data_IF_963991616014
#
_entry.id   IF_963991616014
#
_cell.length_a   1.000
_cell.length_b   1.000
_cell.length_c   1.000
_cell.angle_alpha   90.00
_cell.angle_beta   90.00
_cell.angle_gamma   90.00
#
_symmetry.space_group_name_H-M   'P 1'
#
loop_
_entity.id
_entity.type
_entity.pdbx_description
1 polymer ?
#
# COMPACT_ATOMS: atom_id res chain seq x y z
N UNK A 1 12.75 21.55 -15.07
CA UNK A 1 13.63 20.32 -15.55
C UNK A 1 14.60 20.21 -15.69
N UNK A 2 15.66 21.35 -16.08
CA UNK A 2 17.05 21.67 -15.63
C UNK A 2 17.68 21.78 -14.24
N UNK A 3 17.25 21.83 -13.50
CA UNK A 3 17.58 21.94 -11.85
C UNK A 3 17.48 20.24 -11.52
N UNK A 4 16.41 19.68 -11.96
CA UNK A 4 16.02 18.19 -11.07
C UNK A 4 17.43 17.25 -12.10
N UNK A 5 17.94 17.69 -13.86
CA UNK A 5 18.52 17.13 -14.39
C UNK A 5 19.88 17.40 -13.41
N UNK A 6 20.12 18.50 -12.82
CA UNK A 6 21.72 18.94 -12.02
C UNK A 6 21.94 18.65 -10.71
N UNK A 7 20.23 18.00 -10.41
CA UNK A 7 20.13 17.79 -8.26
C UNK A 7 20.80 15.96 -8.89
N UNK A 8 21.18 16.21 -7.54
CA UNK A 8 21.85 14.74 -7.00
C UNK A 8 21.07 14.06 -6.19
N UNK A 9 19.72 14.86 -5.31
CA UNK A 9 18.91 14.76 -4.44
C UNK A 9 17.61 15.04 -4.40
N UNK A 10 17.13 15.97 -5.80
CA UNK A 10 16.33 16.43 -6.12
C UNK A 10 15.25 15.55 -6.31
N UNK A 11 13.78 15.47 -5.81
CA UNK A 11 12.64 15.10 -5.97
C UNK A 11 11.64 15.58 -7.30
N UNK A 12 11.59 15.10 -8.24
CA UNK A 12 10.48 15.91 -9.65
C UNK A 12 9.34 15.48 -9.08
N UNK A 13 7.77 16.05 -8.91
CA UNK A 13 6.61 15.21 -9.00
C UNK A 13 6.10 15.31 -10.48
N UNK A 14 5.47 14.82 -11.05
CA UNK A 14 5.58 14.72 -12.43
C UNK A 14 4.06 13.42 -13.18
N UNK A 15 3.50 13.91 -13.87
CA UNK A 15 2.58 12.96 -14.86
C UNK A 15 3.32 12.33 -15.37
N UNK A 16 2.73 11.02 -16.22
CA UNK A 16 3.35 10.29 -17.04
C UNK A 16 3.72 10.79 -18.58
N UNK A 17 3.42 12.10 -18.70
CA UNK A 17 3.32 12.57 -19.80
C UNK A 17 5.19 12.96 -19.45
N UNK A 18 5.80 13.46 -18.57
CA UNK A 18 6.85 13.63 -18.36
C UNK A 18 8.25 12.92 -18.64
N UNK A 19 8.06 11.69 -18.89
CA UNK A 19 8.49 10.75 -19.45
C UNK A 19 9.08 10.43 -20.45
N UNK A 20 8.34 11.37 -21.50
CA UNK A 20 8.68 11.48 -22.99
C UNK A 20 9.94 12.29 -23.36
N UNK A 21 11.22 11.57 -23.29
CA UNK A 21 12.32 12.64 -23.56
C UNK A 21 13.80 13.09 -22.34
N UNK A 22 13.20 12.22 -20.87
CA UNK A 22 13.77 12.96 -19.82
C UNK A 22 15.14 11.57 -19.88
N UNK A 23 16.48 11.68 -20.11
CA UNK A 23 17.45 10.46 -20.16
C UNK A 23 18.38 11.10 -18.85
N UNK A 24 17.59 11.24 -17.48
CA UNK A 24 18.13 11.20 -16.02
C UNK A 24 18.60 9.82 -16.28
N UNK A 25 19.99 9.23 -15.57
CA UNK A 25 20.77 8.11 -15.61
C UNK A 25 20.48 8.03 -14.08
N UNK A 26 20.76 8.80 -13.34
CA UNK A 26 21.50 8.54 -11.43
C UNK A 26 19.75 8.38 -11.00
N UNK A 27 18.28 8.15 -11.33
CA UNK A 27 17.36 8.26 -11.00
C UNK A 27 17.51 6.70 -9.40
N UNK A 28 17.26 7.10 -8.57
CA UNK A 28 17.39 6.42 -7.41
C UNK A 28 16.19 5.63 -7.10
N UNK A 29 15.26 6.30 -7.58
CA UNK A 29 13.40 5.85 -6.50
C UNK A 29 13.07 6.43 -7.61
N UNK A 30 11.43 5.70 -7.98
CA UNK A 30 10.64 5.59 -9.01
C UNK A 30 9.44 5.17 -8.30
N UNK A 31 8.44 6.31 -7.53
CA UNK A 31 7.19 6.62 -7.03
C UNK A 31 6.01 6.67 -7.51
N UNK A 32 5.00 5.87 -7.88
CA UNK A 32 3.78 5.81 -8.31
C UNK A 32 2.93 5.99 -7.32
N UNK A 33 2.52 7.61 -7.41
CA UNK A 33 0.67 7.98 -6.33
C UNK A 33 -0.07 7.48 -7.31
N UNK A 34 -0.42 7.19 -8.30
CA UNK A 34 -1.45 7.20 -9.06
C UNK A 34 -0.83 5.68 -9.74
N UNK A 35 -1.74 4.77 -9.86
CA UNK A 35 -1.69 3.08 -10.53
C UNK A 35 -1.75 3.48 -11.88
N UNK A 36 -0.26 2.78 -12.71
CA UNK A 36 -0.55 3.00 -14.00
C UNK A 36 -1.38 2.05 -14.65
N UNK A 37 -2.40 2.13 -15.61
CA UNK A 37 -3.16 1.37 -16.41
C UNK A 37 -2.73 0.11 -16.60
N UNK A 38 -1.42 -0.09 -16.86
CA UNK A 38 -1.20 -1.43 -17.35
C UNK A 38 0.04 -1.76 -17.00
N UNK A 39 1.01 -3.34 -17.10
CA UNK A 39 1.72 -3.58 -16.60
C UNK A 39 3.28 -3.01 -17.86
N UNK A 40 2.56 -2.49 -18.74
CA UNK A 40 3.98 -1.93 -19.49
C UNK A 40 3.84 -0.71 -19.01
N UNK A 41 2.75 0.38 -19.11
CA UNK A 41 2.96 1.64 -18.58
C UNK A 41 3.99 1.18 -17.28
N UNK A 42 3.57 0.74 -16.29
CA UNK A 42 4.31 0.61 -15.20
C UNK A 42 6.04 0.18 -15.32
N UNK A 43 5.69 -0.63 -16.12
CA UNK A 43 7.60 -0.95 -16.78
C UNK A 43 8.71 0.26 -16.94
N UNK A 44 7.92 1.02 -17.96
CA UNK A 44 8.32 1.86 -18.59
C UNK A 44 8.49 3.50 -17.80
N UNK A 45 7.52 2.91 -17.02
CA UNK A 45 7.82 4.59 -15.69
C UNK A 45 8.66 4.22 -14.85
N UNK A 46 8.68 3.07 -14.06
CA UNK A 46 9.18 2.07 -13.07
C UNK A 46 11.30 1.86 -13.73
N UNK A 47 11.17 1.35 -14.87
CA UNK A 47 12.66 1.39 -16.01
C UNK A 47 13.15 2.51 -16.32
N UNK A 48 12.86 4.12 -15.57
CA UNK A 48 13.43 5.29 -15.96
C UNK A 48 14.85 5.33 -14.39
N UNK A 49 13.97 4.48 -13.18
CA UNK A 49 15.13 4.55 -12.20
C UNK A 49 16.93 3.07 -12.57
N UNK A 50 17.59 3.90 -12.07
CA UNK A 50 19.21 2.99 -12.03
C UNK A 50 19.60 2.89 -13.59
N UNK A 51 19.34 3.44 -14.68
CA UNK A 51 19.94 3.53 -16.13
C UNK A 51 21.36 3.90 -16.06
N UNK A 52 21.88 4.34 -14.74
CA UNK A 52 23.21 4.38 -14.79
C UNK A 52 23.85 2.81 -14.72
N UNK A 53 23.16 1.50 -14.11
CA UNK A 53 23.49 0.34 -13.78
C UNK A 53 23.35 0.29 -12.42
N UNK A 54 23.02 1.76 -11.54
CA UNK A 54 22.96 1.26 -10.31
C UNK A 54 21.71 0.92 -9.39
N UNK A 55 21.59 -0.06 -8.54
CA UNK A 55 20.29 -0.24 -7.24
C UNK A 55 19.35 0.70 -7.52
N UNK A 56 18.24 0.86 -8.07
CA UNK A 56 16.92 0.92 -8.10
C UNK A 56 15.77 1.19 -7.68
N UNK A 57 14.83 1.52 -6.73
CA UNK A 57 13.72 1.24 -6.21
C UNK A 57 12.61 1.76 -6.39
N UNK A 58 11.26 0.73 -7.07
CA UNK A 58 10.17 0.92 -7.50
C UNK A 58 9.01 1.39 -6.44
N UNK A 59 8.58 2.18 -6.42
CA UNK A 59 7.16 2.17 -5.20
C UNK A 59 6.15 2.48 -5.67
N UNK A 60 4.94 1.11 -5.73
CA UNK A 60 3.67 1.29 -6.05
C UNK A 60 2.77 1.53 -5.03
N UNK A 61 2.15 2.70 -4.59
CA UNK A 61 1.00 3.27 -3.46
C UNK A 61 -0.44 2.82 -3.91
N UNK A 62 -0.83 1.73 -3.67
CA UNK A 62 -1.72 1.01 -3.71
C UNK A 62 -3.07 1.04 -2.66
N UNK A 63 -4.12 1.46 -2.85
CA UNK A 63 -4.83 1.83 -2.40
C UNK A 63 -6.26 1.02 -2.01
N UNK A 64 -7.59 0.66 -1.66
CA UNK A 64 -8.92 0.11 -1.55
C UNK A 64 -9.42 0.97 -2.59
N UNK A 65 -9.72 2.25 -3.21
CA UNK A 65 -10.00 2.92 -4.36
C UNK A 65 -8.98 2.13 -5.72
N UNK A 66 -7.90 1.59 -5.75
CA UNK A 66 -7.13 0.99 -6.73
C UNK A 66 -8.08 -0.22 -7.30
N UNK A 67 -7.87 -1.13 -5.99
CA UNK A 67 -8.62 -2.38 -5.55
C UNK A 67 -9.79 -2.38 -6.33
N UNK A 68 -10.25 -1.70 -6.05
CA UNK A 68 -12.00 -1.30 -6.61
C UNK A 68 -12.37 -0.92 -8.40
N UNK A 69 -11.05 0.46 -8.56
CA UNK A 69 -11.18 0.58 -9.85
C UNK A 69 -10.56 -0.58 -10.70
N UNK A 70 -10.04 -1.31 -10.45
CA UNK A 70 -9.28 -2.54 -11.39
C UNK A 70 -9.99 -3.54 -11.10
N UNK A 71 -10.83 -3.99 -10.09
CA UNK A 71 -11.43 -5.02 -9.93
C UNK A 71 -12.36 -4.79 -10.59
N UNK A 72 -12.83 -4.49 -11.86
CA UNK A 72 -13.75 -4.59 -12.83
C UNK A 72 -12.56 -4.83 -14.32
N UNK A 73 -11.75 -5.33 -14.06
CA UNK A 73 -11.03 -5.81 -14.92
C UNK A 73 -10.89 -6.96 -15.12
N UNK A 74 -10.89 -8.12 -15.73
CA UNK A 74 -10.26 -9.52 -15.97
C UNK A 74 -9.06 -9.84 -14.99
N UNK A 75 -8.44 -10.57 -14.46
CA UNK A 75 -7.02 -10.73 -14.19
C UNK A 75 -5.88 -10.90 -15.16
N UNK A 76 -6.65 -11.61 -15.98
CA UNK A 76 -6.17 -11.84 -17.52
C UNK A 76 -5.85 -10.76 -18.76
N UNK A 77 -6.71 -9.68 -18.41
CA UNK A 77 -6.82 -8.13 -19.18
C UNK A 77 -5.40 -8.09 -18.82
N UNK A 78 -5.15 -7.01 -19.56
CA UNK A 78 -3.95 -5.98 -19.57
C UNK A 78 -4.30 -4.79 -18.54
N UNK A 79 -5.21 -4.35 -18.63
CA UNK A 79 -5.46 -3.60 -17.35
C UNK A 79 -5.41 -4.42 -15.17
N UNK A 80 -6.38 -5.91 -15.88
CA UNK A 80 -6.27 -6.69 -14.62
C UNK A 80 -4.66 -7.08 -13.95
N UNK A 81 -3.98 -7.42 -14.71
CA UNK A 81 -2.81 -7.41 -14.06
C UNK A 81 -2.13 -6.50 -13.18
N UNK A 82 -2.66 -5.23 -13.31
CA UNK A 82 -1.79 -4.19 -12.52
C UNK A 82 -2.55 -4.71 -10.61
N UNK A 83 -3.82 -4.94 -10.90
CA UNK A 83 -4.41 -5.51 -9.41
C UNK A 83 -3.78 -6.46 -8.83
N UNK A 84 -3.30 -7.91 -10.29
CA UNK A 84 -2.52 -9.12 -9.47
C UNK A 84 -1.29 -8.98 -9.18
N UNK A 85 -0.41 -7.32 -9.57
CA UNK A 85 0.47 -7.01 -9.55
C UNK A 85 1.05 -6.80 -8.21
N UNK A 86 -0.62 -5.90 -7.76
CA UNK A 86 -0.28 -4.92 -6.69
C UNK A 86 -0.90 -6.12 -5.30
N UNK A 87 -1.68 -6.86 -5.51
CA UNK A 87 -2.09 -7.81 -4.42
C UNK A 87 -1.83 -9.41 -4.25
N UNK A 88 -0.66 -9.84 -5.56
CA UNK A 88 -0.17 -11.20 -5.39
C UNK A 88 0.56 -11.49 -4.04
N UNK A 89 0.50 -12.15 -3.41
CA UNK A 89 1.06 -13.09 -2.22
C UNK A 89 2.96 -13.84 -3.33
N UNK A 90 3.24 -14.03 -4.37
CA UNK A 90 3.81 -14.28 -5.38
C UNK A 90 4.89 -13.64 -6.04
N UNK A 91 6.16 -13.87 -6.33
CA UNK A 91 7.07 -13.12 -7.28
C UNK A 91 6.61 -12.25 -8.17
N UNK A 92 6.31 -10.69 -7.24
CA UNK A 92 5.76 -9.18 -8.10
C UNK A 92 6.26 -9.21 -9.83
N UNK A 93 8.09 -9.72 -9.78
CA UNK A 93 8.18 -9.50 -11.36
C UNK A 93 7.58 -10.92 -11.66
N UNK A 94 7.72 -11.80 -11.42
CA UNK A 94 6.70 -12.70 -12.46
C UNK A 94 5.83 -12.62 -12.80
N UNK A 95 4.76 -12.29 -12.10
CA UNK A 95 3.66 -11.30 -12.22
C UNK A 95 3.61 -10.67 -13.77
N UNK A 96 4.74 -9.51 -13.35
CA UNK A 96 4.82 -8.54 -14.43
C UNK A 96 5.23 -9.67 -16.33
N UNK A 97 5.85 -9.99 -16.06
CA UNK A 97 7.13 -11.15 -17.02
C UNK A 97 5.55 -11.64 -17.44
N UNK A 98 4.66 -12.65 -16.94
CA UNK A 98 3.41 -13.01 -17.05
C UNK A 98 2.25 -12.19 -18.23
N UNK A 99 2.51 -10.98 -17.18
CA UNK A 99 1.49 -10.14 -18.20
C UNK A 99 1.86 -9.56 -19.72
N UNK A 100 3.37 -9.78 -19.93
CA UNK A 100 3.94 -9.40 -21.28
C UNK A 100 4.51 -10.54 -21.99
N UNK A 101 3.55 -11.78 -21.54
CA UNK A 101 4.47 -13.15 -22.04
C UNK A 101 5.85 -13.34 -22.16
N UNK A 102 6.34 -13.25 -20.99
CA UNK A 102 7.57 -13.47 -20.84
C UNK A 102 7.99 -14.93 -19.97
N UNK A 103 9.06 -15.06 -20.00
CA UNK A 103 9.55 -16.20 -19.51
C UNK A 103 9.81 -16.36 -18.11
N UNK A 104 9.66 -17.51 -17.23
CA UNK A 104 9.86 -17.40 -15.91
C UNK A 104 11.36 -16.96 -15.76
N UNK A 105 11.68 -16.08 -14.36
CA UNK A 105 12.83 -15.56 -14.56
C UNK A 105 13.13 -15.73 -12.95
N UNK A 106 14.29 -15.68 -12.50
CA UNK A 106 14.92 -15.90 -10.93
C UNK A 106 14.62 -14.27 -11.08
N UNK A 107 14.49 -13.76 -9.60
CA UNK A 107 14.03 -12.91 -8.63
C UNK A 107 15.03 -12.36 -7.31
N UNK A 108 15.89 -11.45 -7.56
CA UNK A 108 16.37 -10.68 -6.45
C UNK A 108 15.76 -10.06 -5.70
N UNK A 109 15.04 -8.81 -6.47
CA UNK A 109 14.36 -7.70 -5.84
C UNK A 109 13.38 -7.17 -5.64
N UNK A 110 12.35 -7.90 -5.79
CA UNK A 110 10.85 -7.51 -5.52
C UNK A 110 10.85 -8.00 -3.73
N UNK A 111 9.94 -6.94 -3.13
CA UNK A 111 9.74 -7.33 -1.71
C UNK A 111 9.26 -8.51 -1.19
N UNK A 112 8.56 -9.70 -1.75
CA UNK A 112 8.54 -11.00 -1.45
C UNK A 112 9.57 -11.59 -2.00
N UNK A 113 9.93 -12.16 -2.50
CA UNK A 113 11.24 -12.56 -2.69
C UNK A 113 12.40 -12.09 -1.76
N UNK A 114 12.79 -11.09 -1.17
CA UNK A 114 13.44 -10.41 -0.71
C UNK A 114 13.06 -10.31 1.04
N UNK A 115 11.65 -11.39 0.87
CA UNK A 115 11.37 -11.55 2.72
C UNK A 115 11.40 -10.22 3.05
N UNK A 116 11.10 -8.62 2.52
CA UNK A 116 11.05 -7.63 3.47
C UNK A 116 9.77 -8.17 4.06
N UNK A 117 9.88 -7.70 5.18
CA UNK A 117 9.02 -7.59 6.27
C UNK A 117 7.78 -6.12 6.29
N UNK A 118 6.87 -6.78 5.74
CA UNK A 118 5.87 -6.02 5.62
C UNK A 118 6.08 -4.75 7.08
N UNK A 119 5.32 -3.63 6.94
CA UNK A 119 5.25 -2.90 7.62
C UNK A 119 3.69 -3.22 8.59
N UNK A 120 3.45 -2.79 9.81
CA UNK A 120 2.24 -3.11 10.41
C UNK A 120 1.45 -2.71 9.46
N UNK A 121 0.36 -3.32 8.96
CA UNK A 121 -0.57 -3.07 7.94
C UNK A 121 -1.61 -1.40 9.83
N UNK A 122 -1.68 -0.38 8.88
CA UNK A 122 -2.56 0.44 9.70
C UNK A 122 -3.51 -0.30 10.52
N UNK A 123 -4.33 -1.03 9.97
CA UNK A 123 -5.71 -2.06 10.94
C UNK A 123 -4.85 -2.22 12.14
N UNK A 124 -3.51 -3.11 12.35
CA UNK A 124 -3.21 -4.20 13.18
C UNK A 124 -2.84 -3.07 14.23
N UNK A 125 -2.32 -1.74 13.72
CA UNK A 125 -2.57 -0.92 14.99
C UNK A 125 -3.68 -0.34 15.72
N UNK A 126 -5.10 -0.62 14.58
CA UNK A 126 -6.14 -0.08 15.57
C UNK A 126 -6.49 -1.41 16.16
N UNK A 127 -6.29 -2.70 15.56
CA UNK A 127 -6.70 -3.83 16.48
C UNK A 127 -6.06 -3.62 17.59
N UNK A 128 -4.76 -3.74 17.56
CA UNK A 128 -3.83 -3.88 19.25
C UNK A 128 -4.13 -2.28 20.00
N UNK A 129 -5.16 -1.27 19.46
CA UNK A 129 -5.70 -0.32 20.18
C UNK A 129 -6.73 -0.69 20.53
N UNK A 130 -7.52 -1.72 20.29
CA UNK A 130 -9.01 -2.08 20.89
C UNK A 130 -8.83 -3.45 21.54
N UNK A 131 -7.42 -4.01 21.54
CA UNK A 131 -7.24 -5.32 21.95
C UNK A 131 -7.03 -4.65 23.80
N UNK A 132 -5.92 -3.86 23.44
CA UNK A 132 -5.15 -2.99 25.24
C UNK A 132 -6.34 -2.95 25.80
N UNK A 133 -7.81 -2.34 24.97
CA UNK A 133 -8.77 -1.58 25.99
C UNK A 133 -9.97 -1.93 25.94
N UNK A 134 -10.47 -3.74 26.03
CA UNK A 134 -11.70 -4.11 25.93
C UNK A 134 -12.64 -3.02 26.59
N UNK A 135 -13.85 -3.21 25.54
CA UNK A 135 -15.01 -2.51 25.62
C UNK A 135 -14.88 -1.46 26.03
N UNK A 136 -13.87 -0.35 25.90
CA UNK A 136 -13.81 1.03 25.86
C UNK A 136 -14.21 1.88 24.97
N UNK A 137 -13.42 1.41 23.93
CA UNK A 137 -14.58 2.50 22.93
C UNK A 137 -15.98 2.60 22.41
N UNK A 138 -16.56 3.07 22.07
CA UNK A 138 -17.46 3.54 21.01
C UNK A 138 -16.68 3.55 19.85
N UNK A 139 -17.96 3.39 18.36
CA UNK A 139 -17.26 3.59 16.99
C UNK A 139 -16.47 4.95 16.79
N UNK A 140 -17.44 5.98 17.04
CA UNK A 140 -17.18 7.15 17.24
C UNK A 140 -15.44 7.55 17.99
N UNK A 141 -15.76 7.63 19.23
CA UNK A 141 -14.31 7.68 20.10
C UNK A 141 -12.89 6.54 19.58
N UNK A 142 -13.09 5.56 18.69
CA UNK A 142 -12.30 4.85 17.88
C UNK A 142 -11.75 5.38 16.76
N UNK A 143 -12.74 5.88 15.97
CA UNK A 143 -12.59 6.52 14.70
C UNK A 143 -11.69 8.12 15.11
N UNK A 144 -11.98 8.68 16.23
CA UNK A 144 -11.16 9.60 16.66
C UNK A 144 -9.90 9.52 17.34
N UNK A 145 -9.91 8.53 18.22
CA UNK A 145 -8.64 8.31 18.50
C UNK A 145 -7.39 7.50 17.58
N UNK A 146 -7.87 7.09 16.63
CA UNK A 146 -7.32 6.06 15.62
C UNK A 146 -6.80 7.06 15.15
N UNK A 147 -7.81 8.21 14.67
CA UNK A 147 -6.97 9.48 13.63
C UNK A 147 -5.89 10.42 14.41
N UNK A 148 -5.94 10.33 15.48
CA UNK A 148 -5.09 10.77 16.37
C UNK A 148 -3.72 10.25 16.50
N UNK A 149 -3.73 8.73 16.51
CA UNK A 149 -2.76 8.50 16.36
C UNK A 149 -2.14 8.00 15.02
N UNK A 150 -2.80 7.59 14.45
CA UNK A 150 -1.87 7.57 12.64
C UNK A 150 -1.51 8.81 12.46
N UNK A 151 -2.12 10.40 12.53
CA UNK A 151 -1.34 11.32 12.82
C UNK A 151 -0.20 11.63 12.81
N UNK A 152 -0.32 11.15 14.56
CA UNK A 152 1.13 11.35 14.83
C UNK A 152 2.00 10.54 14.58
N UNK A 153 1.93 9.18 14.37
CA UNK A 153 2.93 8.56 13.48
C UNK A 153 3.26 9.02 12.08
N UNK A 154 2.35 9.63 11.26
CA UNK A 154 2.95 10.30 10.00
C UNK A 154 3.75 11.52 10.35
N UNK A 155 3.82 11.93 11.67
CA UNK A 155 4.27 13.08 11.61
C UNK A 155 6.12 13.30 11.69
N UNK A 156 6.23 11.67 11.81
CA UNK A 156 7.98 11.52 11.71
C UNK A 156 8.17 11.69 10.05
N UNK A 157 7.01 11.70 8.85
CA UNK A 157 7.67 11.70 7.72
C UNK A 157 6.85 13.01 7.53
N UNK A 158 5.96 13.99 7.65
CA UNK A 158 4.88 15.05 7.15
C UNK A 158 4.93 15.30 8.37
N UNK A 159 4.82 17.20 7.95
CA UNK A 159 4.12 18.30 9.38
C UNK A 159 2.87 17.89 9.12
N UNK A 160 1.97 18.01 8.15
CA UNK A 160 0.69 18.03 8.01
C UNK A 160 -0.20 16.81 8.82
N UNK A 161 -1.36 16.31 8.98
CA UNK A 161 -1.69 15.68 9.52
C UNK A 161 -2.82 15.32 8.39
N UNK A 162 -2.22 14.08 7.69
CA UNK A 162 -2.77 13.62 6.10
C UNK A 162 -3.69 12.35 6.40
N UNK A 163 -4.53 11.63 7.83
CA UNK A 163 -5.03 10.73 8.11
C UNK A 163 -6.52 11.87 8.00
N UNK A 164 -7.33 11.64 7.68
CA UNK A 164 -9.00 12.13 7.51
C UNK A 164 -10.19 10.71 8.51
N UNK A 165 -10.94 11.32 8.72
CA UNK A 165 -11.89 10.48 9.30
C UNK A 165 -12.77 9.72 8.58
N UNK A 166 -12.84 10.12 6.99
CA UNK A 166 -12.97 9.14 6.24
C UNK A 166 -11.65 7.81 6.45
N UNK A 167 -10.69 7.92 6.26
CA UNK A 167 -9.49 6.78 6.21
C UNK A 167 -9.53 6.08 7.17
N UNK A 168 -10.25 6.62 9.01
CA UNK A 168 -9.90 5.45 9.54
C UNK A 168 -11.22 5.02 9.77
N UNK A 169 -12.16 5.49 9.05
CA UNK A 169 -13.84 4.67 9.27
C UNK A 169 -13.47 3.26 8.64
N UNK A 170 -13.21 3.70 6.90
CA UNK A 170 -12.79 2.65 6.44
C UNK A 170 -12.21 1.78 7.30
N UNK A 171 -10.91 1.72 7.90
CA UNK A 171 -10.70 0.65 8.50
C UNK A 171 -10.80 0.30 9.51
N UNK A 172 -11.88 0.94 10.32
CA UNK A 172 -12.53 0.48 11.55
C UNK A 172 -13.87 -0.67 10.68
N UNK A 173 -14.13 -0.21 9.84
CA UNK A 173 -15.31 -0.82 8.60
C UNK A 173 -14.38 -2.31 8.56
N UNK A 174 -13.47 -2.14 7.96
CA UNK A 174 -12.82 -3.42 7.20
C UNK A 174 -12.52 -4.48 8.46
N UNK A 175 -12.01 -4.07 9.72
CA UNK A 175 -12.44 -4.67 11.16
C UNK A 175 -13.31 -5.35 11.59
N UNK A 176 -15.16 -4.43 11.00
CA UNK A 176 -16.12 -5.15 11.37
C UNK A 176 -16.56 -6.42 10.62
N UNK A 177 -16.22 -6.23 9.20
CA UNK A 177 -16.43 -7.07 8.29
C UNK A 177 -15.70 -8.20 8.27
N UNK A 178 -14.46 -8.24 8.61
CA UNK A 178 -13.48 -9.45 8.34
C UNK A 178 -13.83 -10.23 10.09
N UNK A 179 -14.68 -9.50 11.02
CA UNK A 179 -15.32 -9.73 12.50
C UNK A 179 -14.12 -10.08 13.10
N UNK A 180 -12.41 -9.53 12.89
CA UNK A 180 -11.91 -9.20 14.08
C UNK A 180 -11.99 -8.08 15.08
N UNK A 181 -12.91 -6.80 15.25
CA UNK A 181 -13.94 -6.50 15.94
C UNK A 181 -15.26 -7.03 16.17
N UNK A 182 -15.72 -6.93 17.02
CA UNK A 182 -17.12 -6.81 17.47
C UNK A 182 -17.92 -5.73 18.27
N UNK A 183 -19.07 -5.46 18.18
CA UNK A 183 -19.73 -4.86 19.08
C UNK A 183 -20.37 -5.61 20.42
N UNK A 184 -20.18 -5.63 21.63
CA UNK A 184 -20.41 -6.73 22.68
C UNK A 184 -22.29 -5.90 23.00
N UNK A 185 -23.01 -7.10 23.08
CA UNK A 185 -24.16 -6.81 22.86
C UNK A 185 -24.96 -7.33 24.30
N UNK A 186 -24.28 -7.02 25.50
CA UNK A 186 -25.00 -7.03 26.85
C UNK A 186 -24.27 -5.95 27.53
N UNK A 187 -23.99 -5.89 28.61
CA UNK A 187 -23.76 -4.56 29.61
C UNK A 187 -23.08 -3.33 28.81
N UNK A 188 -22.23 -3.59 27.87
CA UNK A 188 -21.49 -2.78 27.42
C UNK A 188 -21.83 -2.65 25.79
N UNK A 189 -23.24 -2.33 25.61
CA UNK A 189 -23.87 -1.86 24.57
C UNK A 189 -23.23 -0.35 23.43
N UNK A 190 -22.81 -0.78 22.52
CA UNK A 190 -22.47 0.15 21.65
C UNK A 190 -20.30 0.31 21.83
N UNK A 191 -20.18 -0.72 23.06
CA UNK A 191 -18.48 -0.94 22.59
C UNK A 191 -17.67 -2.14 22.38
N UNK A 192 -16.61 -1.90 21.29
CA UNK A 192 -15.68 -2.51 20.39
C UNK A 192 -14.83 -3.50 21.33
N UNK A 193 -15.03 -4.34 20.67
CA UNK A 193 -13.87 -5.59 21.30
C UNK A 193 -13.31 -6.64 20.68
N UNK A 194 -12.39 -7.27 20.49
CA UNK A 194 -11.48 -8.27 19.66
C UNK A 194 -12.32 -9.11 19.86
N UNK A 195 -12.58 -9.91 18.44
CA UNK A 195 -12.85 -11.26 18.47
C UNK A 195 -11.83 -12.43 18.74
N UNK A 196 -12.06 -12.95 19.72
CA UNK A 196 -11.29 -14.10 20.53
C UNK A 196 -11.62 -15.39 19.61
N UNK A 197 -12.66 -15.42 18.18
CA UNK A 197 -12.78 -16.92 17.63
C UNK A 197 -11.67 -16.61 16.29
N UNK A 198 -10.92 -15.02 16.24
CA UNK A 198 -10.49 -15.16 14.47
C UNK A 198 -8.77 -14.66 15.26
N UNK A 199 -8.45 -14.61 16.27
CA UNK A 199 -7.47 -14.53 17.00
C UNK A 199 -5.85 -15.36 16.91
N UNK A 200 -6.30 -16.37 15.91
CA UNK A 200 -5.40 -17.93 15.66
C UNK A 200 -4.79 -17.25 14.45
N UNK A 201 -5.28 -16.32 13.84
CA UNK A 201 -4.75 -15.80 12.45
C UNK A 201 -3.73 -15.23 12.08
N UNK A 202 -3.01 -14.57 13.37
CA UNK A 202 -2.05 -14.25 13.61
C UNK A 202 -0.23 -14.83 14.48
N UNK A 203 -0.67 -16.09 14.39
CA UNK A 203 0.27 -16.36 14.51
C UNK A 203 1.40 -17.54 13.59
N UNK A 204 0.45 -17.46 12.38
CA UNK A 204 1.14 -18.22 11.38
C UNK A 204 1.80 -17.01 10.14
N UNK A 205 2.25 -15.96 10.30
CA UNK A 205 2.79 -15.28 8.97
C UNK A 205 4.03 -14.49 9.49
#
# INVERSE_FOLDING_TARGET
EKWFYDSKDGILCATCAYGMGVDKKDIKTVVHLETPKTAEAYIQEAGRGGRDGSIAKAFLIWSLEDSLLFGKYSDDSREGSMRKFAETNECRRQVLLDALGGEKAYCEGCDLCLKLKKSKADWESVYELVKKRKNFYSEENLNEKTMLMMNKKSRNFSSANIWTHSDTTEIISQLKDSKKIIFRNYFWKNRLMVNKKNDSDFQSG
#
